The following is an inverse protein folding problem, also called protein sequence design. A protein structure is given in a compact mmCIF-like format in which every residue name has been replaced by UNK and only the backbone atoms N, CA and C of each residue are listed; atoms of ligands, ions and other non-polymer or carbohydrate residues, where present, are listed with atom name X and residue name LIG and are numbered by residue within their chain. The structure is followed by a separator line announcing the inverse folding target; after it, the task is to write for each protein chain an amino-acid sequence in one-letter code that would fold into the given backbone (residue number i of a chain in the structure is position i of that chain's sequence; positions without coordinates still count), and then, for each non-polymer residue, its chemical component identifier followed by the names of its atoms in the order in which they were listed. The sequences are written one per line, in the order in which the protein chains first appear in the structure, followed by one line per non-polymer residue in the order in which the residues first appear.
data_IF_142089463140
#
_entry.id   IF_142089463140
#
_cell.length_a   1.000
_cell.length_b   1.000
_cell.length_c   1.000
_cell.angle_alpha   90.00
_cell.angle_beta   90.00
_cell.angle_gamma   90.00
#
_symmetry.space_group_name_H-M   'P 1'
#
loop_
_entity.id
_entity.type
_entity.pdbx_description
1 polymer ?
#
# COMPACT_ATOMS: atom_id res chain seq x y z
N UNK A 1 -31.39 22.27 36.95
CA UNK A 1 -30.06 23.56 37.19
C UNK A 1 -28.87 22.88 36.17
N UNK A 2 -28.38 23.70 35.27
CA UNK A 2 -27.69 22.57 34.32
C UNK A 2 -26.63 22.86 34.88
N UNK A 3 -25.33 22.53 35.24
CA UNK A 3 -23.75 22.71 35.43
C UNK A 3 -23.35 22.94 34.17
N UNK A 4 -22.31 23.55 33.35
CA UNK A 4 -21.44 23.68 32.49
C UNK A 4 -20.22 23.86 32.82
N UNK A 5 -19.97 22.55 33.11
CA UNK A 5 -18.46 22.73 33.49
C UNK A 5 -17.72 23.05 32.74
N UNK A 6 -16.90 24.37 32.46
CA UNK A 6 -16.19 25.36 31.69
C UNK A 6 -15.22 24.54 31.41
N UNK A 7 -14.73 23.76 30.39
CA UNK A 7 -13.77 23.47 30.40
C UNK A 7 -12.56 24.51 29.53
N UNK A 8 -11.44 24.39 30.44
CA UNK A 8 -10.71 25.77 30.70
C UNK A 8 -10.00 26.02 29.57
N UNK A 9 -9.93 27.06 28.91
CA UNK A 9 -9.60 28.13 27.38
C UNK A 9 -8.51 28.04 27.88
N UNK A 10 -7.56 27.65 29.10
CA UNK A 10 -6.10 28.21 28.65
C UNK A 10 -4.94 26.69 28.49
N UNK A 11 -6.11 25.80 28.67
CA UNK A 11 -5.55 24.63 27.83
C UNK A 11 -5.48 24.18 26.52
N UNK A 12 -6.60 24.65 26.24
CA UNK A 12 -6.86 24.96 24.72
C UNK A 12 -5.90 25.74 23.84
N UNK A 13 -5.58 26.79 24.20
CA UNK A 13 -4.52 27.87 23.92
C UNK A 13 -3.31 27.32 23.57
N UNK A 14 -2.81 27.21 24.62
CA UNK A 14 -1.25 26.64 24.73
C UNK A 14 -1.16 24.90 23.92
N UNK A 15 -2.61 24.23 23.73
CA UNK A 15 -2.57 23.09 22.96
C UNK A 15 -2.14 23.56 21.28
N UNK A 16 -2.88 24.66 20.80
CA UNK A 16 -2.85 25.32 19.46
C UNK A 16 -1.66 25.83 19.08
N UNK A 17 -1.12 26.54 20.10
CA UNK A 17 0.28 27.00 19.59
C UNK A 17 1.55 26.14 19.62
N UNK A 18 1.53 25.49 20.15
CA UNK A 18 2.44 23.94 19.67
C UNK A 18 2.14 23.57 18.59
N UNK A 19 0.93 23.40 18.13
CA UNK A 19 0.14 22.41 16.75
C UNK A 19 0.79 23.69 15.27
N UNK A 20 0.76 25.14 15.22
CA UNK A 20 1.30 25.72 14.94
C UNK A 20 3.00 25.58 13.86
N UNK A 21 3.91 24.48 15.19
CA UNK A 21 5.18 24.36 14.37
C UNK A 21 5.14 23.27 13.47
N UNK A 22 4.06 23.05 13.23
CA UNK A 22 4.14 21.42 11.75
C UNK A 22 2.87 22.28 11.11
N UNK A 23 2.77 21.27 9.56
CA UNK A 23 1.54 21.67 8.83
C UNK A 23 0.99 20.44 8.90
N UNK A 24 -0.33 20.50 9.67
CA UNK A 24 -1.31 19.97 9.74
C UNK A 24 -1.60 19.50 8.30
N UNK A 25 -1.54 17.98 8.28
CA UNK A 25 -1.78 17.45 6.71
C UNK A 25 -3.38 16.67 7.36
N UNK A 26 -4.10 16.16 6.15
CA UNK A 26 -5.09 15.89 6.16
C UNK A 26 -5.45 14.59 7.12
N UNK A 27 -5.99 14.40 7.67
CA UNK A 27 -6.06 12.45 8.01
C UNK A 27 -5.53 11.68 7.36
N UNK A 28 -5.54 11.01 7.84
CA UNK A 28 -4.94 9.51 7.04
C UNK A 28 -5.67 8.68 7.51
N UNK A 29 -6.67 7.99 6.26
CA UNK A 29 -7.57 7.09 7.09
C UNK A 29 -6.65 5.54 7.19
N UNK A 30 -6.73 5.02 7.50
CA UNK A 30 -6.66 3.43 8.09
C UNK A 30 -4.97 3.96 8.26
N UNK A 31 -4.71 4.98 9.49
CA UNK A 31 -3.53 4.98 10.03
C UNK A 31 -2.89 3.33 11.05
N UNK A 32 -4.03 3.22 11.99
CA UNK A 32 -3.91 2.06 12.17
C UNK A 32 -3.06 0.43 11.15
N UNK A 33 -3.42 0.47 9.75
CA UNK A 33 -2.44 -0.53 9.36
C UNK A 33 -1.36 -0.06 9.12
N UNK A 34 -1.07 1.00 9.20
CA UNK A 34 0.76 1.18 9.17
C UNK A 34 1.33 1.78 10.26
N UNK A 35 0.45 0.83 11.57
CA UNK A 35 1.19 1.24 12.46
C UNK A 35 1.75 -0.54 13.22
N UNK A 36 2.51 -0.50 13.78
CA UNK A 36 2.98 -2.11 14.10
C UNK A 36 2.04 -2.24 15.17
N UNK A 37 1.55 -3.00 15.26
CA UNK A 37 0.46 -3.67 16.16
C UNK A 37 1.43 -4.27 17.89
N UNK A 38 2.38 -4.27 17.61
CA UNK A 38 3.56 -4.56 19.03
C UNK A 38 4.32 -3.59 19.25
N UNK A 39 4.34 -2.56 18.65
CA UNK A 39 5.33 -1.55 19.08
C UNK A 39 4.71 -0.05 19.03
N UNK A 40 3.31 -0.16 18.25
CA UNK A 40 2.68 0.64 18.09
C UNK A 40 3.71 2.36 17.52
N UNK A 41 4.72 2.06 16.65
CA UNK A 41 5.39 2.65 15.41
C UNK A 41 5.21 2.83 14.39
N UNK A 42 5.19 3.35 13.13
CA UNK A 42 5.03 3.29 11.73
C UNK A 42 6.15 1.95 11.34
N UNK A 43 5.25 1.49 10.26
CA UNK A 43 5.65 0.37 9.64
C UNK A 43 6.97 1.28 8.35
N UNK A 44 7.87 1.79 8.67
CA UNK A 44 8.88 2.22 7.91
C UNK A 44 10.11 1.43 7.10
N UNK A 45 10.36 -0.14 7.51
CA UNK A 45 10.58 -0.90 6.95
C UNK A 45 10.06 -2.16 5.97
N UNK A 46 11.22 -2.71 5.66
CA UNK A 46 10.25 -4.01 5.19
C UNK A 46 11.28 -4.80 5.15
N UNK A 47 10.96 -6.15 5.79
CA UNK A 47 11.73 -7.74 5.94
C UNK A 47 11.89 -8.35 4.67
N UNK A 48 12.44 -8.74 4.15
CA UNK A 48 12.76 -9.39 2.90
C UNK A 48 12.69 -11.05 2.89
N UNK A 49 12.69 -11.31 4.41
CA UNK A 49 12.77 -13.01 4.62
C UNK A 49 11.37 -13.35 5.09
N UNK A 50 10.67 -12.65 5.80
CA UNK A 50 9.24 -12.69 5.96
C UNK A 50 8.17 -12.69 5.13
N UNK A 51 9.06 -11.22 4.21
CA UNK A 51 7.91 -10.19 3.09
C UNK A 51 6.74 -9.55 3.92
N UNK A 52 7.15 -9.38 5.32
CA UNK A 52 6.53 -8.20 5.98
C UNK A 52 7.07 -6.53 6.49
N UNK A 53 6.05 -5.98 6.59
CA UNK A 53 5.91 -4.77 7.17
C UNK A 53 6.35 -4.43 7.97
N UNK A 54 7.65 -3.95 9.26
CA UNK A 54 8.36 -3.82 10.08
C UNK A 54 8.78 -2.82 10.36
N UNK A 55 8.38 -1.73 11.94
CA UNK A 55 9.20 -0.88 11.89
C UNK A 55 10.73 -1.19 12.64
N UNK A 56 11.44 0.44 13.39
CA UNK A 56 12.54 0.04 14.01
C UNK A 56 12.62 -1.07 14.56
N UNK A 57 11.85 -0.70 15.73
CA UNK A 57 11.87 -2.40 16.73
C UNK A 57 12.09 -3.36 17.06
N UNK A 58 11.03 -3.62 15.62
CA UNK A 58 10.97 -4.87 15.36
C UNK A 58 12.53 -5.51 14.52
N UNK A 59 13.40 -4.59 14.44
CA UNK A 59 14.91 -5.47 13.73
C UNK A 59 15.53 -5.32 14.83
N UNK A 60 15.66 -4.81 15.99
CA UNK A 60 16.29 -5.11 16.90
C UNK A 60 16.04 -6.49 17.87
N UNK A 61 14.37 -7.09 17.39
CA UNK A 61 13.62 -8.50 18.10
C UNK A 61 14.48 -9.64 17.03
N UNK A 62 12.47 -9.51 16.78
CA UNK A 62 12.35 -10.71 15.90
C UNK A 62 12.69 -11.07 14.58
N UNK A 63 13.35 -9.81 14.21
CA UNK A 63 13.72 -9.67 12.94
C UNK A 63 15.47 -8.95 12.50
N UNK A 64 15.89 -9.22 13.79
CA UNK A 64 17.44 -9.08 14.39
C UNK A 64 18.36 -9.28 13.13
N UNK A 65 18.26 -10.73 12.57
CA UNK A 65 19.14 -11.35 11.54
C UNK A 65 18.54 -11.17 9.82
N UNK A 66 17.98 -10.85 10.04
CA UNK A 66 16.70 -10.64 8.52
C UNK A 66 17.48 -9.38 7.75
N UNK A 67 17.64 -9.57 6.52
CA UNK A 67 17.40 -8.67 5.81
C UNK A 67 16.47 -7.72 5.39
N UNK A 68 16.76 -6.60 6.05
CA UNK A 68 15.93 -5.29 5.99
C UNK A 68 15.96 -4.05 5.23
N UNK A 69 15.31 -3.72 4.19
CA UNK A 69 15.42 -2.54 3.54
C UNK A 69 14.08 -1.88 4.05
N UNK A 70 14.35 -0.31 3.61
CA UNK A 70 13.90 0.89 3.32
C UNK A 70 12.06 0.55 2.58
N UNK A 71 11.28 0.82 3.53
CA UNK A 71 9.40 -0.08 2.77
C UNK A 71 9.24 0.89 1.52
N UNK A 72 10.07 1.96 1.29
CA UNK A 72 9.73 2.82 0.26
C UNK A 72 10.71 2.21 -1.09
N UNK A 73 12.10 1.73 -0.85
CA UNK A 73 12.42 1.06 -1.59
C UNK A 73 12.26 -0.11 -2.22
N UNK A 74 11.39 -1.18 -1.18
CA UNK A 74 11.25 -2.08 -1.77
C UNK A 74 9.78 -2.46 -2.49
N UNK A 75 9.08 -0.97 -2.11
CA UNK A 75 7.87 -1.06 -2.83
C UNK A 75 7.62 -0.40 -4.53
N UNK A 76 8.70 0.60 -4.19
CA UNK A 76 9.37 0.88 -6.00
C UNK A 76 9.57 -0.25 -6.98
N UNK A 77 10.45 -1.43 -6.02
CA UNK A 77 10.80 -2.56 -6.82
C UNK A 77 9.54 -3.33 -7.07
N UNK A 78 8.52 -3.73 -6.38
CA UNK A 78 7.68 -4.64 -6.06
C UNK A 78 6.34 -3.94 -7.33
N UNK A 79 6.06 -2.72 -7.59
CA UNK A 79 5.22 -1.47 -7.74
C UNK A 79 5.78 -2.10 -9.56
N UNK A 80 7.27 -1.90 -9.90
CA UNK A 80 7.73 -1.97 -10.99
C UNK A 80 7.40 -3.31 -11.53
N UNK A 81 8.11 -4.43 -10.89
CA UNK A 81 7.93 -5.45 -11.28
C UNK A 81 5.95 -6.16 -11.60
N UNK A 82 5.28 -5.65 -10.63
CA UNK A 82 4.00 -5.41 -10.89
C UNK A 82 3.67 -5.31 -11.89
N UNK A 83 3.76 -4.02 -12.69
CA UNK A 83 3.93 -3.11 -13.85
C UNK A 83 4.14 -3.70 -15.16
N UNK A 84 4.79 -4.63 -14.76
CA UNK A 84 5.62 -5.35 -16.15
C UNK A 84 4.91 -7.06 -16.00
N UNK A 85 4.25 -7.43 -14.87
CA UNK A 85 3.90 -8.57 -14.88
C UNK A 85 2.55 -8.27 -15.92
N UNK A 86 1.62 -6.90 -14.87
CA UNK A 86 0.20 -7.05 -15.73
C UNK A 86 0.56 -6.77 -17.23
N UNK A 87 1.66 -5.96 -17.75
CA UNK A 87 1.51 -5.65 -19.10
C UNK A 87 1.31 -6.80 -19.67
N UNK A 88 2.42 -7.73 -19.75
CA UNK A 88 2.30 -9.24 -19.85
C UNK A 88 1.32 -9.64 -19.97
N UNK A 89 0.63 -10.08 -19.16
CA UNK A 89 -0.84 -10.70 -18.87
C UNK A 89 -1.32 -10.11 -19.90
N UNK A 90 -1.70 -8.45 -19.90
CA UNK A 90 -2.28 -7.98 -21.00
C UNK A 90 -2.28 -8.40 -22.62
N UNK A 91 -0.79 -8.68 -22.59
CA UNK A 91 -0.58 -9.01 -24.19
C UNK A 91 -0.95 -10.62 -24.48
N UNK A 92 -0.88 -11.22 -23.25
CA UNK A 92 -1.32 -12.64 -23.35
C UNK A 92 -2.85 -12.74 -23.69
N UNK A 93 -3.12 -12.04 -22.82
CA UNK A 93 -4.86 -11.40 -23.36
C UNK A 93 -5.35 -11.44 -24.57
N UNK A 94 -4.43 -10.34 -25.25
CA UNK A 94 -4.74 -9.74 -26.39
C UNK A 94 -4.22 -10.66 -27.50
N UNK A 95 -3.65 -11.24 -27.75
CA UNK A 95 -3.42 -12.49 -28.35
C UNK A 95 -3.90 -13.88 -28.61
N UNK A 96 -4.40 -13.92 -27.24
CA UNK A 96 -5.32 -15.08 -27.52
C UNK A 96 -6.63 -15.12 -27.94
N UNK A 97 -7.10 -13.11 -27.85
CA UNK A 97 -8.39 -13.04 -28.20
C UNK A 97 -7.98 -13.16 -29.72
N UNK A 98 -7.07 -12.46 -30.55
CA UNK A 98 -6.63 -12.58 -31.96
C UNK A 98 -7.17 -13.89 -32.69
N UNK A 99 -6.46 -14.85 -31.96
CA UNK A 99 -5.97 -16.31 -32.21
C UNK A 99 -7.56 -17.22 -31.94
N UNK A 100 -8.41 -16.18 -31.41
CA UNK A 100 -9.79 -16.98 -30.90
C UNK A 100 -10.56 -16.24 -32.34
N UNK A 101 -10.64 -15.27 -32.63
CA UNK A 101 -11.10 -14.41 -33.79
C UNK A 101 -10.54 -15.03 -34.89
N UNK A 102 -9.28 -15.64 -35.39
CA UNK A 102 -9.00 -16.11 -36.93
C UNK A 102 -9.83 -17.28 -36.82
N UNK A 103 -9.71 -18.28 -35.41
CA UNK A 103 -10.28 -19.70 -36.02
C UNK A 103 -11.45 -19.27 -36.33
N UNK A 104 -12.65 -18.35 -35.76
CA UNK A 104 -13.46 -18.18 -35.47
C UNK A 104 -13.89 -18.14 -37.27
N UNK A 105 -13.65 -16.69 -37.48
CA UNK A 105 -13.02 -16.86 -38.99
C UNK A 105 -13.14 -17.35 -40.02
N UNK A 106 -11.81 -18.47 -39.74
CA UNK A 106 -11.59 -19.39 -40.52
C UNK A 106 -12.75 -20.69 -40.25
N UNK A 107 -13.37 -21.08 -39.41
CA UNK A 107 -14.56 -22.31 -38.85
C UNK A 107 -15.98 -21.32 -40.28
N UNK A 108 -16.25 -20.08 -39.75
CA UNK A 108 -17.55 -19.61 -40.69
C UNK A 108 -17.31 -19.68 -41.80
N UNK A 109 -15.97 -19.04 -42.37
CA UNK A 109 -15.63 -19.59 -44.13
C UNK A 109 -15.83 -20.73 -44.38
N UNK A 110 -15.35 -21.80 -43.76
CA UNK A 110 -15.57 -22.88 -44.25
C UNK A 110 -17.27 -23.72 -44.20
N UNK A 111 -17.76 -23.09 -43.59
CA UNK A 111 -19.08 -23.27 -43.48
C UNK A 111 -20.23 -22.70 -44.62
N UNK A 112 -19.24 -21.41 -45.02
CA UNK A 112 -20.47 -20.68 -46.24
C UNK A 112 -20.06 -21.19 -47.75
N UNK A 113 -18.97 -22.19 -47.52
CA UNK A 113 -18.20 -22.79 -48.57
C UNK A 113 -18.70 -24.77 -48.86
N UNK A 114 -19.03 -24.83 -47.72
CA UNK A 114 -19.95 -26.08 -47.90
C UNK A 114 -21.40 -26.43 -47.87
#
# INVERSE_FOLDING_TARGET
LFQEEGINQHNFEKKVTGLKKHRLVEPMDRLEDRMCKKHNRLLELFCQTEQECVCLLCTEGDHKSHPVVPLKEEYEVKSALLGKIEADVQQMIQERKLKIKEIKDTVEYRRSHT
#
